data_IF_274764384748
#
_entry.id   IF_274764384748
#
_cell.length_a   1.000
_cell.length_b   1.000
_cell.length_c   1.000
_cell.angle_alpha   90.00
_cell.angle_beta   90.00
_cell.angle_gamma   90.00
#
_symmetry.space_group_name_H-M   'P 1'
#
loop_
_entity.id
_entity.type
_entity.pdbx_description
1 polymer ?
#
# COMPACT_ATOMS: atom_id res chain seq x y z
N UNK A 1 23.21 2.32 -14.01
CA UNK A 1 22.12 2.18 -14.02
C UNK A 1 21.15 2.68 -13.41
N UNK A 2 20.22 3.79 -14.09
CA UNK A 2 19.47 4.59 -13.06
C UNK A 2 18.10 3.85 -13.30
N UNK A 3 16.94 4.24 -12.44
CA UNK A 3 15.64 3.77 -12.60
C UNK A 3 15.30 4.65 -12.07
N UNK A 4 14.06 5.19 -12.87
CA UNK A 4 13.40 6.58 -12.98
C UNK A 4 12.19 5.88 -12.26
N UNK A 5 11.65 4.68 -12.21
CA UNK A 5 10.27 4.42 -11.58
C UNK A 5 10.69 2.83 -10.37
N UNK A 6 10.04 3.20 -9.60
CA UNK A 6 10.11 2.06 -8.37
C UNK A 6 8.67 1.85 -7.91
N UNK A 7 8.98 0.85 -7.32
CA UNK A 7 7.26 0.20 -7.04
C UNK A 7 8.40 -1.11 -5.39
N UNK A 8 7.33 -0.54 -4.39
CA UNK A 8 7.49 -1.42 -3.55
C UNK A 8 5.96 -2.24 -2.56
N UNK A 9 6.16 -3.63 -3.25
CA UNK A 9 5.07 -4.10 -2.89
C UNK A 9 5.65 -4.86 -2.00
N UNK A 10 4.50 -4.93 -0.39
CA UNK A 10 4.69 -5.41 1.06
C UNK A 10 4.90 -6.67 0.46
N UNK A 11 5.37 -7.81 1.26
CA UNK A 11 4.94 -9.34 1.40
C UNK A 11 4.45 -9.19 2.54
N UNK A 12 3.06 -9.69 2.27
CA UNK A 12 2.04 -10.75 3.28
C UNK A 12 1.62 -11.91 2.89
N UNK A 13 2.45 -13.14 3.59
CA UNK A 13 1.87 -14.11 2.99
C UNK A 13 0.99 -14.89 3.99
N UNK A 14 -0.12 -15.40 4.28
CA UNK A 14 -0.97 -16.16 5.09
C UNK A 14 -0.98 -17.35 4.74
N UNK A 15 -0.63 -17.83 5.69
CA UNK A 15 -0.64 -19.38 5.74
C UNK A 15 -1.75 -20.36 6.86
N UNK A 16 -2.11 -21.15 6.12
CA UNK A 16 -3.23 -22.26 6.69
C UNK A 16 -3.28 -23.11 7.90
N UNK A 17 -4.09 -23.36 7.88
CA UNK A 17 -3.54 -24.60 9.26
C UNK A 17 -2.97 -25.77 8.76
N UNK A 18 -3.05 -25.74 7.95
CA UNK A 18 -1.84 -27.21 7.76
C UNK A 18 -0.36 -26.60 6.91
N UNK A 19 -0.21 -25.30 6.87
CA UNK A 19 1.39 -24.80 7.02
C UNK A 19 1.22 -24.27 5.29
N UNK A 20 0.51 -24.58 4.33
CA UNK A 20 0.53 -23.89 3.21
C UNK A 20 -0.23 -22.74 3.01
N UNK A 21 -0.02 -22.04 1.54
CA UNK A 21 -0.33 -20.63 1.06
C UNK A 21 -1.10 -20.65 0.24
N UNK A 22 -1.77 -21.57 -0.03
CA UNK A 22 -2.70 -22.03 -1.38
C UNK A 22 -3.96 -21.12 -1.29
N UNK A 23 -4.58 -21.00 0.12
CA UNK A 23 -5.92 -19.99 0.15
C UNK A 23 -5.69 -18.92 1.05
N UNK A 24 -5.99 -17.88 0.77
CA UNK A 24 -5.89 -16.64 1.78
C UNK A 24 -6.89 -17.03 2.98
N UNK A 25 -6.57 -17.76 3.45
CA UNK A 25 -7.76 -18.40 5.06
C UNK A 25 -6.92 -18.03 6.08
N UNK A 26 -7.53 -17.88 7.29
CA UNK A 26 -7.19 -17.52 8.87
C UNK A 26 -6.04 -16.05 8.61
N UNK A 27 -5.15 -15.97 9.63
CA UNK A 27 -5.09 -14.63 10.47
C UNK A 27 -3.88 -14.89 10.73
N UNK A 28 -3.14 -15.88 10.59
CA UNK A 28 -1.92 -16.11 10.80
C UNK A 28 -0.92 -16.04 9.96
N UNK A 29 0.62 -15.41 9.48
CA UNK A 29 1.38 -15.06 8.71
C UNK A 29 2.92 -15.40 8.32
N UNK A 30 3.21 -15.72 7.17
CA UNK A 30 4.82 -16.57 7.16
C UNK A 30 5.67 -15.62 8.18
N UNK A 31 6.58 -15.90 8.55
CA UNK A 31 8.21 -15.50 9.30
C UNK A 31 8.66 -14.04 7.93
N UNK A 32 8.33 -14.45 6.77
CA UNK A 32 8.71 -13.69 4.97
C UNK A 32 7.60 -12.39 5.58
N UNK A 33 6.39 -12.75 5.89
CA UNK A 33 5.50 -10.99 5.72
C UNK A 33 6.38 -10.15 6.62
N UNK A 34 6.03 -8.87 6.17
CA UNK A 34 6.65 -7.22 6.68
C UNK A 34 5.95 -7.19 7.67
N UNK A 35 6.61 -6.20 8.69
CA UNK A 35 5.55 -5.92 10.37
C UNK A 35 5.10 -5.02 10.17
N UNK A 36 3.50 -4.58 10.49
CA UNK A 36 2.99 -3.79 10.02
C UNK A 36 3.60 -2.00 10.10
N UNK A 37 4.25 -1.82 11.20
CA UNK A 37 5.17 -0.92 11.74
C UNK A 37 6.00 -0.60 11.00
N UNK A 38 7.12 -2.07 10.40
CA UNK A 38 8.25 -1.89 9.87
C UNK A 38 8.03 -1.44 8.34
N UNK A 39 6.77 -1.74 7.76
CA UNK A 39 6.51 -1.44 6.57
C UNK A 39 5.95 0.43 6.32
N UNK A 40 5.52 0.75 7.48
CA UNK A 40 5.25 2.29 7.43
C UNK A 40 6.55 2.84 7.62
N UNK A 41 7.36 2.83 8.46
CA UNK A 41 8.59 3.44 8.76
C UNK A 41 9.58 3.12 7.47
N UNK A 42 9.35 1.90 7.14
CA UNK A 42 9.73 1.80 5.42
C UNK A 42 9.66 3.01 4.46
N UNK A 43 8.18 3.43 4.17
CA UNK A 43 7.77 4.35 3.39
C UNK A 43 7.93 5.13 3.69
N UNK A 44 7.95 5.50 4.76
CA UNK A 44 8.08 6.92 5.68
C UNK A 44 9.73 7.68 5.35
N UNK A 45 10.28 6.22 5.58
CA UNK A 45 12.09 6.54 5.36
C UNK A 45 12.39 6.90 3.89
N UNK A 46 11.77 6.08 2.67
CA UNK A 46 12.42 5.88 1.38
C UNK A 46 11.42 7.56 1.02
N UNK A 47 10.41 7.91 1.52
CA UNK A 47 9.61 8.95 1.36
C UNK A 47 10.54 10.55 1.52
N UNK A 48 11.10 10.47 3.01
CA UNK A 48 11.90 11.16 3.68
C UNK A 48 13.36 11.25 2.42
N UNK A 49 13.49 10.62 1.78
CA UNK A 49 14.82 10.77 0.88
C UNK A 49 14.08 11.07 -0.36
N UNK A 50 13.00 10.65 -0.70
CA UNK A 50 13.03 11.10 -2.11
C UNK A 50 11.97 12.71 -2.32
N UNK A 51 11.79 13.20 -1.45
CA UNK A 51 10.80 14.27 -1.08
C UNK A 51 11.94 15.39 -1.06
N UNK A 52 13.58 15.08 -0.51
CA UNK A 52 14.49 15.88 -0.73
C UNK A 52 15.42 15.91 -1.56
N UNK A 53 15.28 15.17 -2.70
CA UNK A 53 16.42 14.83 -3.44
C UNK A 53 15.66 14.42 -4.84
N UNK A 54 14.44 13.96 -5.15
CA UNK A 54 14.13 13.13 -6.22
C UNK A 54 12.45 13.30 -6.81
N UNK A 55 12.04 14.36 -6.26
CA UNK A 55 10.57 14.95 -7.03
C UNK A 55 10.79 15.30 -8.29
N UNK A 56 9.74 15.03 -8.56
CA UNK A 56 10.07 14.82 -10.45
C UNK A 56 10.27 14.48 -11.03
N UNK A 57 12.09 13.76 -10.60
CA UNK A 57 12.74 12.52 -11.10
C UNK A 57 12.95 11.29 -10.99
N UNK A 58 12.44 10.79 -9.57
CA UNK A 58 12.19 9.34 -9.64
C UNK A 58 10.75 9.53 -9.29
N UNK A 59 10.08 8.04 -9.85
CA UNK A 59 8.92 8.43 -9.71
C UNK A 59 7.99 6.79 -8.56
N UNK A 60 7.81 6.95 -7.50
CA UNK A 60 7.45 6.06 -6.37
C UNK A 60 6.05 5.87 -6.88
N UNK A 61 5.83 4.34 -7.09
CA UNK A 61 4.29 4.36 -7.50
C UNK A 61 2.92 4.78 -5.95
N UNK A 62 3.70 4.14 -4.78
CA UNK A 62 2.63 4.50 -3.91
C UNK A 62 2.88 6.15 -3.68
N UNK A 63 3.72 6.85 -3.98
CA UNK A 63 3.67 8.25 -3.71
C UNK A 63 3.30 9.25 -4.82
N UNK A 64 3.14 8.52 -5.93
CA UNK A 64 2.58 9.05 -7.16
C UNK A 64 0.79 8.85 -6.45
N UNK A 65 0.75 7.95 -6.50
CA UNK A 65 -0.59 7.05 -6.16
C UNK A 65 -1.66 8.30 -5.16
N UNK A 66 -0.21 8.72 -3.55
CA UNK A 66 -1.05 9.39 -2.37
C UNK A 66 -0.75 11.20 -3.34
N UNK A 67 0.00 11.38 -4.15
CA UNK A 67 -0.66 12.95 -4.40
C UNK A 67 -1.41 13.05 -5.45
N UNK A 68 -1.73 11.71 -6.14
CA UNK A 68 -3.16 11.80 -7.04
C UNK A 68 -4.53 11.62 -5.61
N UNK A 69 -4.30 11.50 -5.12
CA UNK A 69 -5.42 10.98 -3.73
C UNK A 69 -5.79 12.77 -3.01
N UNK A 70 -4.38 12.99 -2.43
CA UNK A 70 -4.45 14.57 -2.51
C UNK A 70 -4.92 15.56 -3.36
N UNK A 71 -4.96 15.61 -4.50
CA UNK A 71 -5.06 15.59 -5.64
C UNK A 71 -6.55 16.26 -5.74
N UNK A 72 -7.44 14.90 -5.42
CA UNK A 72 -8.82 15.25 -5.23
C UNK A 72 -9.15 14.07 -6.75
N UNK A 73 -8.17 13.36 -7.10
CA UNK A 73 -8.44 12.79 -8.90
C UNK A 73 -9.35 11.19 -8.66
N UNK A 74 -10.44 11.36 -9.60
CA UNK A 74 -10.95 10.08 -9.04
C UNK A 74 -10.51 8.34 -9.35
N UNK A 75 -9.27 8.74 -9.38
CA UNK A 75 -8.26 7.57 -9.09
C UNK A 75 -6.68 7.85 -9.02
N UNK A 76 -6.46 7.23 -7.87
CA UNK A 76 -4.75 6.85 -7.60
C UNK A 76 -4.02 6.20 -8.69
N UNK A 77 -4.27 5.63 -9.37
CA UNK A 77 -3.57 4.47 -10.28
C UNK A 77 -3.44 3.74 -9.74
N UNK A 78 -3.67 3.16 -8.51
CA UNK A 78 -3.42 1.57 -7.95
C UNK A 78 -5.04 1.03 -7.42
N UNK A 79 -5.14 -0.24 -7.65
CA UNK A 79 -6.46 -0.59 -7.12
C UNK A 79 -6.99 -0.33 -5.25
N UNK A 80 -5.56 -0.93 -4.99
CA UNK A 80 -5.34 -0.89 -3.20
C UNK A 80 -5.28 1.31 -2.88
N UNK A 81 -5.23 1.73 -3.27
CA UNK A 81 -5.87 3.23 -2.92
C UNK A 81 -6.79 3.94 -3.67
N UNK A 82 -7.44 3.00 -4.62
CA UNK A 82 -9.01 3.86 -4.91
C UNK A 82 -10.36 3.37 -3.75
N UNK A 83 -10.88 3.97 -4.38
CA UNK A 83 -12.64 3.38 -3.30
C UNK A 83 -12.83 2.45 -3.60
N UNK A 84 -12.85 1.41 -4.68
CA UNK A 84 -13.54 0.20 -5.21
C UNK A 84 -12.03 -0.31 -5.90
N UNK A 85 -12.09 -1.76 -6.29
CA UNK A 85 -11.17 -2.48 -6.99
C UNK A 85 -12.28 -3.18 -7.89
N UNK A 86 -11.82 -4.51 -8.64
CA UNK A 86 -12.50 -5.65 -9.91
C UNK A 86 -12.17 -5.11 -11.48
N UNK A 87 -11.24 -4.00 -11.71
CA UNK A 87 -10.95 -4.11 -13.19
C UNK A 87 -9.81 -5.03 -13.09
N UNK A 88 -8.69 -5.41 -12.62
CA UNK A 88 -7.74 -5.99 -12.92
C UNK A 88 -7.17 -7.15 -12.55
N UNK A 89 -8.70 -8.33 -13.78
CA UNK A 89 -8.75 -9.23 -14.13
C UNK A 89 -7.76 -10.20 -14.03
N UNK A 90 -7.35 -11.54 -13.60
CA UNK A 90 -6.69 -12.89 -14.22
C UNK A 90 -6.98 -13.81 -14.90
N UNK A 91 -6.23 -14.13 -16.25
CA UNK A 91 -6.62 -15.17 -17.36
C UNK A 91 -5.26 -15.96 -16.90
N UNK A 92 -5.81 -16.99 -16.68
CA UNK A 92 -5.18 -18.55 -16.62
C UNK A 92 -4.78 -18.99 -17.90
N UNK A 93 -3.51 -19.43 -18.31
CA UNK A 93 -3.53 -19.94 -19.64
C UNK A 93 -4.69 -20.85 -20.26
N UNK A 94 -5.47 -21.73 -19.37
CA UNK A 94 -6.12 -22.20 -20.17
C UNK A 94 -7.70 -21.65 -20.41
N UNK A 95 -7.65 -20.65 -20.10
CA UNK A 95 -8.56 -19.36 -20.42
C UNK A 95 -9.79 -19.09 -19.13
N UNK A 96 -9.45 -19.66 -17.93
CA UNK A 96 -9.68 -19.22 -16.85
C UNK A 96 -9.86 -17.82 -16.74
N UNK A 97 -10.74 -17.13 -16.36
CA UNK A 97 -10.78 -15.73 -15.62
C UNK A 97 -11.82 -15.80 -14.36
N UNK A 98 -10.89 -15.30 -13.42
CA UNK A 98 -10.50 -14.82 -12.15
C UNK A 98 -10.55 -13.40 -12.21
N UNK A 99 -11.38 -13.28 -10.40
CA UNK A 99 -11.68 -11.70 -10.24
C UNK A 99 -10.62 -10.85 -9.95
N UNK A 100 -8.98 -11.17 -9.84
CA UNK A 100 -7.67 -10.76 -9.33
C UNK A 100 -6.97 -11.13 -9.44
N UNK A 101 -5.74 -11.10 -9.08
CA UNK A 101 -4.41 -11.69 -9.43
C UNK A 101 -4.20 -12.20 -8.24
N UNK A 102 -4.60 -11.99 -7.34
CA UNK A 102 -4.78 -12.36 -5.50
C UNK A 102 -5.71 -13.00 -5.22
N UNK A 103 -6.31 -13.32 -6.07
CA UNK A 103 -7.62 -14.12 -6.10
C UNK A 103 -8.34 -15.04 -7.19
N UNK A 104 -6.97 -16.13 -7.19
CA UNK A 104 -6.93 -16.57 -8.37
C UNK A 104 -7.75 -18.56 -7.70
N UNK A 105 -8.77 -18.23 -7.03
CA UNK A 105 -9.25 -19.42 -5.77
C UNK A 105 -10.62 -19.60 -6.55
N UNK A 106 -11.12 -20.81 -6.37
CA UNK A 106 -12.43 -21.16 -6.67
C UNK A 106 -13.76 -20.24 -6.77
N UNK A 107 -14.01 -19.55 -5.44
CA UNK A 107 -14.50 -18.71 -5.03
C UNK A 107 -14.33 -17.55 -6.02
N UNK A 108 -13.73 -17.15 -6.66
CA UNK A 108 -13.11 -15.99 -7.32
C UNK A 108 -13.44 -16.27 -8.59
N UNK A 109 -13.47 -17.63 -9.53
CA UNK A 109 -13.43 -17.58 -10.71
C UNK A 109 -14.90 -17.37 -11.46
N UNK A 110 -14.78 -16.61 -12.47
CA UNK A 110 -15.87 -16.09 -13.23
C UNK A 110 -16.27 -16.94 -14.41
N UNK A 111 -15.66 -17.59 -14.77
CA UNK A 111 -16.13 -18.12 -16.28
C UNK A 111 -14.67 -18.61 -16.72
N UNK A 112 -15.04 -19.26 -18.13
CA UNK A 112 -13.56 -19.52 -18.99
C UNK A 112 -14.15 -18.64 -20.29
N UNK A 113 -12.97 -18.34 -21.16
CA UNK A 113 -12.90 -16.92 -22.01
C UNK A 113 -13.36 -17.89 -23.34
N UNK A 114 -13.04 -18.83 -23.23
CA UNK A 114 -13.74 -20.02 -24.60
C UNK A 114 -14.89 -20.21 -24.46
N UNK A 115 -15.81 -20.14 -23.63
CA UNK A 115 -16.94 -20.38 -23.37
C UNK A 115 -17.93 -19.24 -23.82
N UNK A 116 -17.49 -17.88 -22.90
CA UNK A 116 -18.14 -16.88 -22.53
C UNK A 116 -17.50 -15.67 -22.80
N UNK A 117 -18.12 -14.60 -23.48
CA UNK A 117 -18.06 -13.15 -23.65
C UNK A 117 -17.13 -12.69 -22.96
N UNK A 118 -15.75 -11.97 -22.64
CA UNK A 118 -15.16 -11.65 -21.56
C UNK A 118 -15.95 -10.42 -20.90
N UNK A 119 -16.67 -9.58 -21.68
CA UNK A 119 -17.30 -8.47 -21.73
C UNK A 119 -18.58 -9.09 -20.20
N UNK A 120 -19.38 -10.37 -20.77
CA UNK A 120 -20.42 -10.59 -19.89
C UNK A 120 -20.05 -11.27 -18.76
N UNK A 121 -18.28 -12.01 -18.64
CA UNK A 121 -17.98 -12.29 -17.27
C UNK A 121 -17.21 -11.22 -16.54
N UNK A 122 -16.84 -9.46 -16.70
CA UNK A 122 -16.61 -8.76 -16.36
C UNK A 122 -17.43 -7.63 -15.36
N UNK A 123 -18.49 -7.83 -16.39
CA UNK A 123 -20.10 -7.15 -16.16
C UNK A 123 -20.82 -8.42 -15.44
N UNK A 124 -20.57 -9.40 -14.68
CA UNK A 124 -21.00 -10.49 -13.82
C UNK A 124 -21.28 -9.59 -12.50
N UNK A 125 -22.75 -9.87 -11.89
CA UNK A 125 -23.20 -9.78 -10.67
C UNK A 125 -21.76 -10.09 -9.75
N UNK A 126 -21.33 -10.68 -9.45
CA UNK A 126 -20.24 -11.55 -8.84
C UNK A 126 -18.96 -10.82 -8.85
N UNK A 127 -18.71 -10.01 -10.43
CA UNK A 127 -17.22 -9.23 -10.27
C UNK A 127 -17.63 -7.65 -10.03
N UNK A 128 -18.91 -7.49 -10.24
CA UNK A 128 -19.66 -5.98 -9.56
C UNK A 128 -19.30 -6.14 -8.50
N UNK A 129 -19.63 -7.02 -7.46
CA UNK A 129 -20.26 -7.09 -6.15
C UNK A 129 -18.67 -7.29 -5.53
N UNK A 130 -17.72 -7.73 -6.43
CA UNK A 130 -16.23 -8.10 -5.54
C UNK A 130 -15.67 -7.24 -5.26
N UNK A 131 -16.04 -6.31 -6.43
CA UNK A 131 -15.00 -4.52 -6.47
C UNK A 131 -15.63 -3.33 -5.78
N UNK A 132 -17.19 -3.55 -5.66
CA UNK A 132 -17.97 -2.94 -4.62
C UNK A 132 -17.51 -3.44 -3.02
N UNK A 133 -17.44 -4.70 -2.52
CA UNK A 133 -17.01 -5.23 -1.73
C UNK A 133 -15.80 -4.52 -1.01
N UNK A 134 -14.56 -3.91 -1.37
CA UNK A 134 -13.93 -3.30 -1.23
C UNK A 134 -13.93 -2.29 -0.26
N UNK A 135 -15.45 -1.15 -0.82
CA UNK A 135 -15.83 0.23 -0.07
C UNK A 135 -16.81 -0.37 0.56
N UNK A 136 -17.72 -1.57 0.56
CA UNK A 136 -18.86 -1.52 1.17
C UNK A 136 -18.62 -2.38 2.26
N UNK A 137 -17.28 -3.09 2.76
CA UNK A 137 -17.07 -4.09 4.07
C UNK A 137 -16.02 -3.50 4.50
N UNK A 138 -15.77 -1.97 4.35
CA UNK A 138 -14.90 -1.41 5.28
C UNK A 138 -15.40 -1.35 7.09
N UNK A 139 -14.52 -1.86 7.96
CA UNK A 139 -15.16 -1.48 9.50
C UNK A 139 -15.22 0.32 9.46
N UNK A 140 -16.11 -0.22 10.61
CA UNK A 140 -16.39 1.19 11.36
C UNK A 140 -14.58 2.66 11.35
N UNK A 141 -13.96 1.49 11.85
CA UNK A 141 -12.44 1.94 12.53
C UNK A 141 -11.92 2.67 11.10
N UNK A 142 -12.08 2.08 10.01
CA UNK A 142 -11.63 2.37 8.45
C UNK A 142 -12.57 3.66 8.16
N UNK A 143 -14.20 3.49 8.19
CA UNK A 143 -15.26 4.46 7.95
C UNK A 143 -14.66 5.86 8.54
N UNK A 144 -14.22 5.82 10.12
CA UNK A 144 -13.97 6.96 10.58
C UNK A 144 -12.37 7.57 10.78
N UNK A 145 -11.73 6.83 9.52
CA UNK A 145 -10.46 7.43 9.85
C UNK A 145 -9.85 8.79 8.94
N UNK A 146 -9.08 9.43 9.47
CA UNK A 146 -8.85 10.89 8.98
C UNK A 146 -8.07 10.79 7.50
N UNK A 147 -7.08 9.60 7.38
CA UNK A 147 -6.53 9.15 6.21
C UNK A 147 -7.38 8.60 5.32
N UNK A 148 -8.39 7.87 4.93
CA UNK A 148 -9.09 7.01 4.23
C UNK A 148 -9.48 7.32 3.25
N UNK A 149 -9.46 8.37 2.66
CA UNK A 149 -9.69 9.25 1.46
C UNK A 149 -8.15 8.74 0.53
N UNK A 150 -6.90 8.54 1.16
CA UNK A 150 -6.41 8.33 0.80
C UNK A 150 -5.90 6.34 0.65
N UNK A 151 -5.93 6.19 2.27
CA UNK A 151 -5.53 4.80 1.90
C UNK A 151 -7.29 3.66 1.39
N UNK A 152 -8.22 4.01 1.65
CA UNK A 152 -9.13 3.55 1.13
C UNK A 152 -9.33 1.93 1.69
N UNK A 153 -8.64 1.44 2.74
CA UNK A 153 -8.69 0.22 3.85
C UNK A 153 -7.95 -0.74 2.58
N UNK A 154 -7.04 -0.42 1.78
CA UNK A 154 -5.84 -1.28 1.37
C UNK A 154 -6.62 -2.62 0.28
N UNK A 155 -5.82 -3.22 -0.15
CA UNK A 155 -6.50 -4.40 -0.99
C UNK A 155 -7.29 -5.40 0.13
N UNK A 156 -8.73 -6.07 -0.12
CA UNK A 156 -9.37 -7.03 0.77
C UNK A 156 -8.44 -8.17 1.07
N UNK A 157 -7.59 -8.75 0.53
CA UNK A 157 -6.28 -9.88 0.40
C UNK A 157 -6.12 -9.86 2.06
N UNK A 158 -5.62 -8.30 2.42
CA UNK A 158 -4.78 -8.05 3.43
C UNK A 158 -5.77 -7.94 4.76
N UNK A 159 -7.41 -8.08 4.27
CA UNK A 159 -7.91 -7.80 5.76
C UNK A 159 -8.80 -8.66 6.45
N UNK A 160 -8.01 -9.66 7.24
CA UNK A 160 -7.93 -10.60 7.88
C UNK A 160 -7.42 -10.23 9.65
N UNK A 161 -7.54 -9.03 10.04
CA UNK A 161 -7.06 -8.41 11.11
C UNK A 161 -8.48 -7.93 12.06
N UNK A 162 -8.80 -7.65 13.24
CA UNK A 162 -9.55 -7.23 14.26
C UNK A 162 -8.98 -5.46 14.20
N UNK A 163 -9.89 -4.97 14.31
CA UNK A 163 -9.81 -3.66 14.32
C UNK A 163 -9.78 -3.46 16.17
N UNK A 164 -9.30 -2.22 16.91
CA UNK A 164 -9.16 -2.00 18.12
C UNK A 164 -10.21 -2.36 19.12
N UNK A 165 -11.36 -1.89 18.34
CA UNK A 165 -12.79 -2.00 19.04
C UNK A 165 -13.58 -3.98 19.16
N UNK A 166 -12.98 -4.53 18.49
CA UNK A 166 -12.63 -5.75 17.88
C UNK A 166 -13.65 -6.06 16.82
N UNK A 167 -13.56 -5.26 15.95
CA UNK A 167 -14.54 -5.57 14.72
C UNK A 167 -13.54 -6.05 13.57
N UNK A 168 -14.23 -7.03 12.77
CA UNK A 168 -13.08 -7.79 11.79
C UNK A 168 -13.26 -7.04 10.93
N UNK A 169 -12.02 -7.45 9.75
CA UNK A 169 -11.75 -6.86 8.83
C UNK A 169 -10.82 -5.54 8.40
N UNK A 170 -10.11 -5.78 9.65
CA UNK A 170 -9.06 -4.17 9.21
C UNK A 170 -7.73 -5.16 9.10
N UNK A 171 -7.29 -3.93 8.02
CA UNK A 171 -5.99 -4.46 7.27
C UNK A 171 -4.72 -4.62 7.89
N UNK A 172 -4.20 -5.83 7.74
CA UNK A 172 -3.13 -5.87 8.46
C UNK A 172 -2.00 -4.83 8.33
N UNK A 173 -1.66 -4.61 7.71
CA UNK A 173 -0.88 -3.60 7.50
C UNK A 173 -1.32 -2.19 8.05
N UNK A 174 -2.50 -2.19 8.43
CA UNK A 174 -3.27 -0.80 8.72
C UNK A 174 -2.57 0.60 9.20
N UNK A 175 -1.57 0.01 10.58
CA UNK A 175 -0.71 0.74 11.38
C UNK A 175 0.06 1.54 10.80
N UNK A 176 0.81 0.69 9.77
CA UNK A 176 1.96 0.99 8.62
C UNK A 176 1.25 2.05 7.90
N UNK A 177 0.57 2.17 7.20
CA UNK A 177 -0.39 2.90 6.30
C UNK A 177 -0.53 3.73 7.15
N UNK A 178 -1.48 3.95 7.98
CA UNK A 178 -1.99 5.12 8.47
C UNK A 178 -0.81 6.06 9.38
N UNK A 179 0.44 5.11 9.66
CA UNK A 179 1.39 6.24 10.42
C UNK A 179 2.46 6.76 8.93
N UNK A 180 2.30 6.47 7.88
CA UNK A 180 2.72 6.68 6.70
C UNK A 180 2.10 7.67 6.66
N UNK A 181 0.77 7.86 5.66
CA UNK A 181 -0.06 9.11 5.45
C UNK A 181 -0.51 10.12 6.38
N UNK A 182 -0.11 10.07 7.39
CA UNK A 182 -0.22 10.74 8.14
C UNK A 182 1.18 11.96 8.38
N UNK A 183 2.61 10.77 8.16
CA UNK A 183 4.20 11.56 8.07
C UNK A 183 4.23 12.57 6.89
N UNK A 184 3.32 12.01 5.91
CA UNK A 184 3.92 12.46 4.33
C UNK A 184 2.62 13.78 3.79
N UNK A 185 1.92 13.96 4.80
CA UNK A 185 0.59 14.62 4.98
C UNK A 185 1.09 16.59 4.63
N UNK A 186 1.60 16.37 5.39
CA UNK A 186 2.31 17.94 5.05
C UNK A 186 3.10 18.20 3.55
N UNK A 187 3.94 17.37 3.54
CA UNK A 187 4.31 17.38 2.08
C UNK A 187 3.66 17.32 1.35
N UNK A 188 2.89 16.73 1.15
CA UNK A 188 1.26 15.94 -0.03
C UNK A 188 0.26 17.37 0.01
N UNK A 189 0.08 18.33 1.24
CA UNK A 189 -0.36 19.24 0.73
C UNK A 189 0.51 20.30 0.39
N UNK A 190 1.20 20.53 0.58
CA UNK A 190 2.18 21.38 -0.23
C UNK A 190 2.16 21.60 -1.61
N UNK A 191 2.80 19.71 -1.89
CA UNK A 191 2.57 19.53 -3.68
C UNK A 191 1.10 19.48 -4.03
N UNK A 192 0.37 19.37 -3.94
CA UNK A 192 -1.37 19.54 -4.30
C UNK A 192 -1.62 20.62 -4.33
N UNK A 193 -1.11 21.63 -3.24
CA UNK A 193 -1.39 23.32 -3.42
C UNK A 193 -0.47 23.98 -4.57
N UNK A 194 0.98 23.68 -4.86
CA UNK A 194 1.61 23.83 -6.14
C UNK A 194 1.44 23.53 -7.09
N UNK A 195 0.90 22.34 -7.35
CA UNK A 195 -0.13 22.00 -8.48
C UNK A 195 -1.32 22.48 -8.69
N UNK A 196 -1.90 22.50 -7.48
CA UNK A 196 -3.59 23.21 -7.96
C UNK A 196 -2.87 25.26 -8.67
N UNK A 197 -1.94 25.49 -8.38
CA UNK A 197 -1.66 27.05 -9.05
C UNK A 197 -0.82 26.64 -10.26
N UNK A 198 -0.66 25.95 -10.92
CA UNK A 198 -0.31 25.60 -11.87
C UNK A 198 1.61 25.17 -11.75
N UNK A 199 1.67 25.18 -10.73
CA UNK A 199 3.67 24.68 -10.39
C UNK A 199 4.03 23.49 -10.05
N UNK A 200 5.16 23.46 -10.01
CA UNK A 200 5.73 22.26 -10.27
C UNK A 200 6.09 21.70 -8.87
N UNK A 201 5.48 20.15 -8.57
CA UNK A 201 5.54 19.61 -7.11
C UNK A 201 6.94 19.70 -6.96
N UNK A 202 8.24 19.37 -7.81
CA UNK A 202 9.50 19.74 -7.34
C UNK A 202 9.71 20.87 -6.18
N UNK A 203 8.45 22.01 -5.92
CA UNK A 203 9.25 22.86 -5.72
C UNK A 203 8.75 23.20 -3.99
N UNK A 204 8.24 21.83 -3.42
CA UNK A 204 8.41 21.27 -2.15
C UNK A 204 9.30 21.40 -1.61
N UNK A 205 10.65 20.89 -2.22
CA UNK A 205 11.97 20.55 -1.32
C UNK A 205 12.28 21.56 -0.88
N UNK A 206 12.45 22.80 -1.47
CA UNK A 206 13.09 24.08 -1.02
C UNK A 206 11.85 24.67 0.04
N UNK A 207 10.68 24.15 0.20
CA UNK A 207 9.49 24.74 1.05
C UNK A 207 10.22 24.05 2.21
N UNK A 208 9.84 22.67 2.09
CA UNK A 208 10.44 21.59 3.54
C UNK A 208 11.64 22.22 3.82
N UNK A 209 13.24 22.29 2.97
CA UNK A 209 14.33 22.67 3.53
C UNK A 209 14.19 23.46 4.22
N UNK A 210 13.15 25.31 4.27
CA UNK A 210 12.97 26.12 4.40
C UNK A 210 12.11 25.90 5.73
N UNK A 211 11.69 25.09 6.12
CA UNK A 211 10.46 24.77 7.26
C UNK A 211 11.04 23.72 8.45
N UNK A 212 12.12 23.42 8.29
CA UNK A 212 12.83 22.21 8.72
C UNK A 212 14.10 23.01 9.25
N UNK A 213 14.82 23.69 8.50
CA UNK A 213 16.60 24.19 8.60
C UNK A 213 16.28 24.59 10.10
N UNK A 214 15.54 25.28 11.03
CA UNK A 214 15.89 25.71 12.18
C UNK A 214 14.93 25.24 13.59
N UNK A 215 14.40 24.17 13.03
CA UNK A 215 13.78 23.27 14.11
C UNK A 215 14.26 22.31 15.15
N UNK A 216 14.58 22.68 16.46
CA UNK A 216 15.65 21.75 17.49
C UNK A 216 14.96 20.63 17.40
N UNK A 217 15.77 19.57 17.86
CA UNK A 217 15.05 18.57 18.16
C UNK A 217 14.21 18.16 18.86
N UNK A 218 14.11 18.52 19.88
CA UNK A 218 12.84 18.46 21.07
C UNK A 218 11.32 19.44 20.40
N UNK A 219 11.75 20.43 19.29
CA UNK A 219 10.83 20.87 19.27
C UNK A 219 9.28 20.18 18.60
N UNK A 220 7.87 20.90 18.24
CA UNK A 220 7.11 20.76 17.75
C UNK A 220 7.46 20.31 16.20
N UNK A 221 7.17 19.13 15.57
CA UNK A 221 7.63 19.32 14.00
C UNK A 221 6.57 20.10 13.41
N UNK A 222 7.24 20.76 12.74
CA UNK A 222 6.02 21.68 12.13
C UNK A 222 5.04 21.14 10.89
N UNK A 223 5.24 19.84 11.07
CA UNK A 223 4.22 19.21 9.88
C UNK A 223 2.60 19.08 10.68
N UNK A 224 2.87 19.75 11.68
CA UNK A 224 1.38 19.41 12.38
C UNK A 224 1.04 18.15 13.32
N UNK A 225 2.09 17.70 13.16
CA UNK A 225 1.61 15.94 13.71
C UNK A 225 1.44 15.87 15.44
N UNK A 226 1.54 17.20 16.10
CA UNK A 226 1.98 16.99 17.49
C UNK A 226 2.91 16.64 18.20
N UNK A 227 3.83 15.81 16.90
CA UNK A 227 4.85 14.75 17.67
C UNK A 227 5.95 15.36 17.88
N UNK A 228 7.53 15.54 18.37
CA UNK A 228 8.65 16.21 18.39
C UNK A 228 9.58 16.11 17.35
N UNK A 229 10.36 16.77 16.45
CA UNK A 229 10.98 16.66 15.55
C UNK A 229 11.65 15.35 15.37
N UNK A 230 12.27 14.70 16.47
CA UNK A 230 12.91 13.98 16.50
C UNK A 230 12.07 12.91 16.31
N UNK A 231 11.11 12.84 16.75
CA UNK A 231 10.39 11.57 16.83
C UNK A 231 9.55 11.44 15.26
N UNK A 232 9.61 12.73 14.35
CA UNK A 232 8.76 12.26 13.31
C UNK A 232 9.71 13.03 12.40
N UNK A 233 9.71 13.86 11.14
CA UNK A 233 10.73 14.43 10.16
C UNK A 233 12.02 14.62 10.43
N UNK A 234 12.41 14.42 11.73
CA UNK A 234 13.73 14.95 12.16
C UNK A 234 14.32 13.24 12.69
N UNK A 235 13.87 12.65 12.74
CA UNK A 235 14.01 11.08 13.25
C UNK A 235 15.51 10.44 12.68
N UNK A 236 16.62 10.55 13.34
CA UNK A 236 17.90 10.25 12.64
C UNK A 236 17.76 8.38 12.54
N UNK A 237 18.03 8.58 11.02
CA UNK A 237 18.19 7.09 10.32
C UNK A 237 18.81 5.87 11.66
N UNK A 238 18.21 5.35 12.23
CA UNK A 238 18.84 4.06 13.01
C UNK A 238 19.97 3.88 11.79
N UNK A 239 20.92 3.17 12.57
CA UNK A 239 22.27 2.99 11.71
C UNK A 239 21.75 1.94 12.22
N UNK A 240 20.91 1.08 11.18
CA UNK A 240 20.37 -0.55 10.77
C UNK A 240 22.16 -1.42 10.46
N UNK A 241 22.48 -1.94 11.44
CA UNK A 241 23.58 -2.69 11.30
C UNK A 241 23.29 -3.45 10.64
N UNK A 242 24.45 -3.29 9.32
CA UNK A 242 23.86 -3.99 8.22
C UNK A 242 24.14 -5.70 8.66
N UNK A 243 22.93 -6.27 8.62
CA UNK A 243 22.66 -7.70 8.76
C UNK A 243 22.83 -7.64 7.27
N UNK A 244 23.28 -8.60 7.08
CA UNK A 244 23.38 -9.16 5.47
C UNK A 244 21.86 -9.90 5.12
N UNK A 245 21.61 -9.06 3.90
CA UNK A 245 20.18 -9.83 3.58
C UNK A 245 20.60 -11.55 3.50
N UNK A 246 20.07 -12.00 4.07
CA UNK A 246 19.68 -13.90 4.28
C UNK A 246 20.40 -14.14 2.61
N UNK A 247 21.20 -15.38 2.69
CA UNK A 247 21.61 -15.30 1.29
C UNK A 247 19.89 -15.98 0.37
N UNK A 248 19.56 -15.77 -0.82
CA UNK A 248 18.59 -16.36 -1.37
C UNK A 248 18.51 -17.63 -1.12
N UNK A 249 17.35 -18.31 -1.16
CA UNK A 249 17.10 -19.84 -0.65
C UNK A 249 17.47 -20.28 -2.09
N UNK A 250 17.95 -21.24 -2.10
CA UNK A 250 18.39 -22.01 -3.58
C UNK A 250 16.96 -22.82 -3.31
N UNK A 251 16.40 -22.86 -4.09
CA UNK A 251 15.37 -23.99 -4.60
C UNK A 251 16.00 -24.80 -4.79
N UNK A 252 16.77 -25.62 -3.92
CA UNK A 252 17.14 -27.32 -3.63
C UNK A 252 16.00 -28.38 -4.48
N UNK A 253 16.73 -28.86 -5.24
CA UNK A 253 15.33 -30.28 -5.89
C UNK A 253 15.34 -31.03 -4.44
N UNK A 254 14.16 -30.73 -3.68
CA UNK A 254 13.58 -32.25 -2.86
C UNK A 254 11.88 -31.94 -3.17
N UNK A 255 12.43 -32.93 -4.47
CA UNK A 255 10.88 -34.02 -4.94
C UNK A 255 11.59 -34.53 -6.27
N UNK A 256 12.46 -35.68 -6.01
CA UNK A 256 12.72 -37.11 -6.36
C UNK A 256 12.70 -37.82 -5.28
N UNK A 257 11.23 -37.99 -5.36
CA UNK A 257 11.42 -39.54 -4.81
C UNK A 257 10.05 -39.97 -5.17
N UNK A 258 9.96 -41.11 -6.07
CA UNK A 258 8.47 -41.97 -6.20
C UNK A 258 7.25 -41.64 -6.57
#
# INVERSE_FOLDING_TARGET
>A
IGTTWMQFIPVVERINADGLTLFQEGATVSERSVLPAQFGEFLSTIFDEWVFHDVGKVYVQTFEAALRNWLGMGASGMCVFNETCGTGLAIEHNGDLYACDHFVEPNFFLGNIQQQHMIELVASPQQVKFGQDKRDTLPRYCLECDVRFACHGECPKNRFIETPDGEPGLNYLCAGFKDFFHHVDFAMKLMAGLIRRGREAREVTPILQKSFAQVERNDPCPCGSGRKFKQCHGRQKAQVGRKALPAPQSRTQSNRHA
#
